data_IF_315153843016
#
_entry.id   IF_315153843016
#
_cell.length_a   1.000
_cell.length_b   1.000
_cell.length_c   1.000
_cell.angle_alpha   90.00
_cell.angle_beta   90.00
_cell.angle_gamma   90.00
#
_symmetry.space_group_name_H-M   'P 1'
#
loop_
_entity.id
_entity.type
_entity.pdbx_description
1 polymer ?
#
# COMPACT_ATOMS: atom_id res chain seq x y z
N UNK A 1 3.57 -5.09 18.66
CA UNK A 1 1.66 -5.36 19.35
C UNK A 1 1.79 -6.32 18.08
N UNK A 2 0.54 -7.15 18.49
CA UNK A 2 0.69 -8.44 16.96
C UNK A 2 -0.93 -8.17 16.69
N UNK A 3 -0.25 -7.05 15.43
CA UNK A 3 -1.37 -6.31 15.15
C UNK A 3 -1.41 -6.92 13.27
N UNK A 4 -2.93 -7.25 13.05
CA UNK A 4 -2.55 -7.85 11.26
C UNK A 4 -2.73 -6.88 10.77
N UNK A 5 -3.11 -5.25 10.88
CA UNK A 5 -3.77 -4.52 10.23
C UNK A 5 -2.62 -3.44 10.01
N UNK A 6 -1.67 -3.56 10.45
CA UNK A 6 0.24 -3.03 10.70
C UNK A 6 0.72 -3.21 9.60
N UNK A 7 0.06 -3.20 8.48
CA UNK A 7 1.02 -2.96 6.77
C UNK A 7 1.59 -0.99 6.94
N UNK A 8 2.62 -1.21 6.25
CA UNK A 8 3.31 -0.21 5.77
C UNK A 8 2.33 0.85 5.88
N UNK A 9 1.58 1.10 4.67
CA UNK A 9 0.57 2.66 4.48
C UNK A 9 -0.53 2.84 5.64
N UNK A 10 -1.03 1.31 6.26
CA UNK A 10 -1.64 2.07 7.61
C UNK A 10 -1.03 2.69 8.63
N UNK A 11 0.26 2.35 8.97
CA UNK A 11 0.82 2.75 9.89
C UNK A 11 1.45 4.43 9.39
N UNK A 12 1.39 4.54 8.11
CA UNK A 12 1.96 5.71 7.61
C UNK A 12 0.95 6.75 7.77
N UNK A 13 -0.73 6.17 7.85
CA UNK A 13 -1.62 6.92 7.72
C UNK A 13 -2.06 7.88 9.45
N UNK A 14 -1.60 6.24 10.17
CA UNK A 14 -1.87 6.47 11.59
C UNK A 14 -0.69 7.98 12.27
N UNK A 15 0.22 7.83 11.68
CA UNK A 15 1.12 8.66 12.06
C UNK A 15 1.30 10.28 11.21
N UNK A 16 0.29 10.09 10.29
CA UNK A 16 0.03 11.40 9.29
C UNK A 16 -1.97 12.10 9.70
N UNK A 17 -1.95 11.10 10.64
CA UNK A 17 -3.21 11.58 11.35
C UNK A 17 -3.15 12.00 12.75
N UNK A 18 -2.29 11.51 13.14
CA UNK A 18 -1.49 12.36 14.71
C UNK A 18 -1.22 13.02 14.09
N UNK A 19 -0.49 13.64 13.70
CA UNK A 19 0.68 14.95 13.29
C UNK A 19 -0.45 16.07 12.86
N UNK A 20 -0.98 15.83 11.95
CA UNK A 20 -2.42 16.79 11.58
C UNK A 20 -3.17 17.16 12.29
N UNK A 21 -3.81 16.03 13.71
CA UNK A 21 -4.75 16.10 14.41
C UNK A 21 -6.21 15.93 13.75
N UNK A 22 -6.09 15.70 12.61
CA UNK A 22 -7.25 14.93 11.74
C UNK A 22 -7.32 13.55 11.14
N UNK A 23 -8.32 12.72 10.97
CA UNK A 23 -8.35 11.74 10.20
C UNK A 23 -8.35 12.13 8.49
N UNK A 24 -8.42 13.41 8.29
CA UNK A 24 -8.55 13.72 6.79
C UNK A 24 -7.32 14.20 6.31
N UNK A 25 -6.51 13.76 5.63
CA UNK A 25 -5.47 14.10 4.89
C UNK A 25 -5.71 14.56 3.38
N UNK A 26 -6.82 15.42 3.25
CA UNK A 26 -6.88 16.43 2.19
C UNK A 26 -5.45 16.79 1.80
N UNK A 27 -5.31 16.70 -0.05
CA UNK A 27 -3.87 17.34 -0.44
C UNK A 27 -3.01 16.59 -0.02
N UNK A 28 -2.89 15.17 0.73
CA UNK A 28 -1.49 14.36 1.14
C UNK A 28 -1.81 13.38 -0.03
N UNK A 29 -0.15 13.13 -0.27
CA UNK A 29 0.14 12.15 -1.67
C UNK A 29 0.96 11.20 -0.91
N UNK A 30 0.49 9.78 -0.85
CA UNK A 30 0.71 9.02 -0.66
C UNK A 30 1.83 8.02 -1.68
N UNK A 31 3.39 7.20 -1.24
CA UNK A 31 4.29 6.99 -2.08
C UNK A 31 4.40 5.39 -1.18
N UNK A 32 3.85 4.11 -1.74
CA UNK A 32 3.89 3.40 -1.38
C UNK A 32 5.20 1.91 -2.11
N UNK A 33 5.79 1.32 -1.52
CA UNK A 33 6.94 0.14 -2.54
C UNK A 33 5.89 -0.91 -3.13
N UNK A 34 4.70 -0.53 -2.72
CA UNK A 34 3.47 -2.28 -2.99
C UNK A 34 2.50 -1.80 -3.43
N UNK A 35 2.20 -2.12 -4.31
CA UNK A 35 0.45 -1.95 -4.89
C UNK A 35 -0.69 -1.92 -3.56
N UNK A 36 -1.07 -1.06 -2.77
CA UNK A 36 -2.08 -1.10 -1.94
C UNK A 36 -2.63 -2.53 -1.91
N UNK A 37 -2.94 -3.49 -1.12
CA UNK A 37 -3.66 -4.36 -0.67
C UNK A 37 -5.28 -3.33 -0.49
N UNK A 38 -6.35 -4.60 -0.34
CA UNK A 38 -7.82 -4.31 -0.64
C UNK A 38 -8.21 -3.32 0.93
N UNK A 39 -7.30 -3.36 1.85
CA UNK A 39 -7.65 -3.01 3.13
C UNK A 39 -6.79 -1.90 3.34
N UNK A 40 -5.43 -1.49 3.04
CA UNK A 40 -4.77 -0.34 2.93
C UNK A 40 -5.87 0.64 1.62
N UNK A 41 -5.49 0.49 0.44
CA UNK A 41 -6.67 0.84 -0.28
C UNK A 41 -8.01 1.27 0.33
N UNK A 42 -8.78 0.64 1.19
CA UNK A 42 -9.41 1.15 1.46
C UNK A 42 -9.38 2.21 2.59
N UNK A 43 -8.28 2.16 3.47
CA UNK A 43 -8.29 3.17 4.49
C UNK A 43 -7.47 4.45 3.85
N UNK A 44 -7.02 4.14 2.72
CA UNK A 44 -6.13 5.38 1.84
C UNK A 44 -7.33 6.42 0.96
N UNK A 45 -8.56 5.77 0.80
CA UNK A 45 -10.06 5.73 0.41
C UNK A 45 -10.27 7.12 1.61
N UNK A 46 -10.97 6.36 2.98
CA UNK A 46 -11.09 7.11 3.86
C UNK A 46 -10.63 8.09 4.39
N UNK A 47 -9.33 7.94 4.42
CA UNK A 47 -8.44 9.42 5.09
C UNK A 47 -8.49 10.22 3.71
N UNK A 48 -8.85 9.95 2.39
CA UNK A 48 -9.14 11.46 1.24
C UNK A 48 -8.03 11.97 0.68
N UNK A 49 -7.04 10.86 0.98
CA UNK A 49 -5.59 11.21 0.28
C UNK A 49 -6.03 11.52 -1.14
N UNK A 50 -5.10 12.40 -2.02
CA UNK A 50 -5.29 12.67 -3.34
C UNK A 50 -4.95 12.02 -4.45
N UNK A 51 -3.45 11.43 -4.36
CA UNK A 51 -2.51 10.59 -5.20
C UNK A 51 -2.14 9.16 -4.29
N UNK A 52 -2.19 8.53 -4.92
CA UNK A 52 -1.07 7.21 -4.51
C UNK A 52 -0.22 6.96 -5.62
N UNK A 53 1.05 6.86 -5.68
CA UNK A 53 2.09 6.27 -6.10
C UNK A 53 2.41 4.79 -5.33
N UNK A 54 2.84 4.31 -6.59
CA UNK A 54 3.24 2.41 -6.49
C UNK A 54 4.24 1.94 -7.06
N UNK A 55 5.00 1.04 -7.07
CA UNK A 55 6.00 0.67 -7.54
C UNK A 55 5.65 -0.58 -7.94
N UNK A 56 6.07 -1.75 -7.45
CA UNK A 56 5.99 -3.08 -7.32
C UNK A 56 4.33 -3.34 -7.38
N UNK A 57 4.03 -4.27 -8.03
CA UNK A 57 2.22 -5.25 -8.37
C UNK A 57 2.08 -6.00 -6.82
N UNK A 58 0.87 -5.69 -6.77
CA UNK A 58 0.33 -6.96 -5.64
C UNK A 58 0.49 -8.35 -6.21
N UNK A 59 0.49 -8.68 -8.10
CA UNK A 59 1.22 -9.73 -8.38
C UNK A 59 2.65 -10.04 -7.62
N UNK A 60 3.67 -9.03 -7.88
CA UNK A 60 4.92 -8.71 -7.20
C UNK A 60 5.34 -9.67 -6.33
N UNK A 61 3.53 -9.27 -4.95
CA UNK A 61 4.18 -9.61 -3.72
C UNK A 61 3.37 -11.09 -3.29
N UNK A 62 2.35 -11.40 -4.25
CA UNK A 62 2.08 -12.81 -4.23
C UNK A 62 3.24 -13.63 -4.73
N UNK A 63 4.29 -12.98 -6.08
CA UNK A 63 5.17 -14.24 -6.14
C UNK A 63 6.49 -13.84 -5.21
N UNK A 64 6.50 -13.19 -4.43
CA UNK A 64 7.20 -12.91 -3.46
C UNK A 64 6.83 -13.80 -1.88
N UNK A 65 5.71 -14.17 -2.16
CA UNK A 65 4.91 -15.58 -1.02
C UNK A 65 4.32 -14.63 0.45
N UNK A 66 3.55 -13.29 -0.27
CA UNK A 66 2.58 -12.79 0.86
C UNK A 66 1.06 -13.17 0.85
N UNK A 67 0.50 -13.33 1.05
CA UNK A 67 -1.34 -13.45 1.36
C UNK A 67 -2.11 -12.06 1.18
N UNK A 68 -2.11 -11.40 0.24
CA UNK A 68 -2.75 -10.44 -0.57
C UNK A 68 -3.64 -11.01 -0.77
N UNK A 69 -5.37 -10.36 -0.84
CA UNK A 69 -6.17 -10.70 -1.66
C UNK A 69 -6.01 -10.33 -3.25
N UNK A 70 -5.86 -10.97 -3.94
CA UNK A 70 -6.03 -10.93 -5.18
C UNK A 70 -7.10 -9.95 -6.12
N UNK A 71 -7.04 -8.84 -5.65
CA UNK A 71 -8.08 -7.69 -6.16
C UNK A 71 -7.46 -6.51 -5.82
N UNK A 72 -6.47 -6.07 -7.48
CA UNK A 72 -5.76 -4.78 -7.82
C UNK A 72 -6.63 -3.42 -7.59
N UNK A 73 -5.56 -2.44 -6.87
CA UNK A 73 -5.93 -1.21 -6.54
C UNK A 73 -7.18 -1.16 -7.61
N UNK A 74 -6.70 -0.53 -8.82
CA UNK A 74 -7.47 0.28 -9.58
C UNK A 74 -8.84 -0.55 -9.76
N UNK A 75 -8.98 -1.18 -9.46
CA UNK A 75 -10.46 -2.53 -9.63
C UNK A 75 -10.86 -1.84 -8.34
N UNK A 76 -10.46 -1.61 -7.36
CA UNK A 76 -11.34 -2.00 -5.79
C UNK A 76 -11.89 -0.24 -6.30
N UNK A 77 -10.83 0.50 -6.94
CA UNK A 77 -10.99 2.07 -6.48
C UNK A 77 -12.29 2.05 -7.82
N UNK A 78 -12.34 1.47 -8.72
CA UNK A 78 -13.12 1.52 -9.54
C UNK A 78 -14.78 0.61 -9.32
N UNK A 79 -14.83 -0.32 -8.71
CA UNK A 79 -15.76 -0.81 -8.16
C UNK A 79 -16.46 0.25 -6.75
N UNK A 80 -15.47 0.94 -5.83
CA UNK A 80 -15.93 1.53 -5.27
C UNK A 80 -16.50 3.07 -5.66
N UNK A 81 -16.36 3.28 -6.71
CA UNK A 81 -15.93 4.96 -7.01
C UNK A 81 -15.59 5.70 -6.10
N UNK A 82 -14.54 5.55 -5.86
CA UNK A 82 -13.36 6.49 -5.04
C UNK A 82 -12.17 7.13 -6.23
N UNK A 83 -12.32 8.72 -5.99
CA UNK A 83 -11.87 9.66 -6.46
C UNK A 83 -10.49 9.86 -6.46
N UNK A 84 -9.73 8.69 -6.20
CA UNK A 84 -8.07 8.84 -5.04
C UNK A 84 -7.37 8.32 -6.72
N UNK A 85 -6.49 9.25 -7.21
CA UNK A 85 -5.49 9.20 -7.78
C UNK A 85 -4.69 8.40 -7.78
N UNK A 86 -4.63 7.09 -8.68
CA UNK A 86 -3.30 5.82 -8.74
C UNK A 86 -2.61 6.22 -9.73
N UNK A 87 -1.29 6.26 -9.50
CA UNK A 87 -0.07 6.35 -10.44
C UNK A 87 1.01 4.78 -9.75
N UNK A 88 0.72 3.92 -11.35
CA UNK A 88 1.76 2.70 -10.93
C UNK A 88 2.68 3.21 -11.37
N UNK A 89 3.88 2.44 -11.62
CA UNK A 89 5.28 1.72 -12.08
C UNK A 89 6.11 2.63 -11.75
N UNK A 90 6.09 3.82 -10.50
CA UNK A 90 7.05 4.73 -9.97
C UNK A 90 8.31 3.67 -9.26
N UNK A 91 9.07 3.71 -9.99
CA UNK A 91 10.39 2.99 -9.40
C UNK A 91 10.49 1.56 -9.63
N UNK A 92 9.56 1.20 -10.16
CA UNK A 92 9.38 -0.44 -10.19
C UNK A 92 10.00 -1.54 -9.88
N UNK A 93 11.43 -1.09 -10.81
CA UNK A 93 12.46 -2.22 -10.53
C UNK A 93 12.75 -2.65 -9.42
N UNK A 94 13.58 -0.83 -8.58
CA UNK A 94 13.78 -1.02 -7.53
C UNK A 94 13.12 -1.39 -6.25
N UNK A 95 11.46 -1.40 -6.78
CA UNK A 95 10.84 -1.49 -5.81
C UNK A 95 10.49 -2.99 -5.17
N UNK A 96 10.79 -4.18 -6.87
CA UNK A 96 10.43 -5.13 -7.64
C UNK A 96 12.16 -5.93 -6.68
N UNK A 97 13.23 -5.63 -6.46
CA UNK A 97 14.44 -5.52 -6.08
C UNK A 97 14.13 -5.78 -4.61
N UNK A 98 13.24 -4.95 -3.61
CA UNK A 98 13.35 -4.85 -2.24
C UNK A 98 12.86 -6.55 -1.70
N UNK A 99 11.28 -7.14 -2.70
CA UNK A 99 11.21 -8.15 -2.60
C UNK A 99 12.51 -9.64 -2.43
N UNK A 100 13.55 -9.46 -3.55
CA UNK A 100 14.44 -10.18 -3.56
C UNK A 100 15.38 -10.09 -2.56
N UNK A 101 15.55 -8.51 -2.10
CA UNK A 101 16.41 -8.54 -1.02
C UNK A 101 15.75 -8.92 0.34
N UNK A 102 14.42 -8.91 0.43
CA UNK A 102 13.62 -9.70 1.50
C UNK A 102 13.82 -11.26 1.51
N UNK A 103 13.72 -12.05 0.54
CA UNK A 103 13.99 -13.19 0.57
C UNK A 103 14.91 -14.07 0.52
N UNK A 104 16.00 -12.85 0.62
CA UNK A 104 17.63 -13.55 1.40
C UNK A 104 17.95 -13.00 2.95
N UNK A 105 16.90 -12.44 3.23
CA UNK A 105 17.02 -11.75 4.31
C UNK A 105 16.99 -13.35 5.91
N UNK A 106 17.56 -13.44 6.72
CA UNK A 106 17.75 -14.61 7.88
C UNK A 106 15.94 -14.30 8.76
N UNK A 107 15.54 -13.40 8.51
CA UNK A 107 13.71 -13.27 9.46
C UNK A 107 13.56 -13.48 8.09
N UNK A 108 12.81 -13.52 6.86
CA UNK A 108 12.34 -13.87 6.04
C UNK A 108 11.17 -14.93 6.25
N UNK A 109 10.16 -14.26 6.45
CA UNK A 109 8.88 -14.89 6.18
C UNK A 109 7.73 -14.99 5.31
N UNK A 110 7.37 -16.00 4.72
CA UNK A 110 6.16 -16.04 3.67
C UNK A 110 4.73 -16.61 4.60
N UNK A 111 3.76 -15.84 3.82
CA UNK A 111 2.60 -15.80 4.41
C UNK A 111 1.70 -16.34 3.42
#
# INVERSE_FOLDING_TARGET
TTDITAHAEINALRAACLEMGDIVLNRCVVATTCEPCPMCMAALHWARVEVVYYGATIEDAQQAGFNELRLPARELLRLGGSPVTLVPDVLANECRALFQLWQQHPLARRY
#
